data_IF_570479545145
#
_entry.id   IF_570479545145
#
_cell.length_a   1.000
_cell.length_b   1.000
_cell.length_c   1.000
_cell.angle_alpha   90.00
_cell.angle_beta   90.00
_cell.angle_gamma   90.00
#
_symmetry.space_group_name_H-M   'P 1'
#
loop_
_entity.id
_entity.type
_entity.pdbx_description
1 polymer ?
#
# COMPACT_ATOMS: atom_id res chain seq x y z
N UNK A 1 2.07 16.14 11.21
CA UNK A 1 0.38 16.09 11.23
C UNK A 1 -0.63 17.26 10.96
N UNK A 2 -1.37 17.60 10.48
CA UNK A 2 -2.55 18.26 10.39
C UNK A 2 -3.85 18.04 10.87
N UNK A 3 -3.94 18.69 11.77
CA UNK A 3 -5.27 18.14 12.56
C UNK A 3 -6.71 19.68 11.78
N UNK A 4 -7.75 18.75 11.89
CA UNK A 4 -8.89 19.28 11.27
C UNK A 4 -10.28 18.67 12.09
N UNK A 5 -10.71 20.03 12.47
CA UNK A 5 -12.27 19.68 13.07
C UNK A 5 -13.59 20.20 12.35
N UNK A 6 -14.27 19.14 11.99
CA UNK A 6 -15.58 19.79 11.83
C UNK A 6 -16.42 19.54 12.73
N UNK A 7 -17.17 20.85 12.76
CA UNK A 7 -18.04 20.97 13.79
C UNK A 7 -19.77 21.86 12.86
N UNK A 8 -20.66 21.33 13.60
CA UNK A 8 -21.67 22.08 13.13
C UNK A 8 -22.24 22.74 14.17
N UNK A 9 -23.21 23.46 13.68
CA UNK A 9 -23.71 24.77 14.48
C UNK A 9 -25.11 25.21 14.33
N UNK A 10 -26.48 25.26 15.11
CA UNK A 10 -27.86 25.38 14.66
C UNK A 10 -27.59 26.31 14.10
N UNK A 11 -28.36 26.17 13.18
CA UNK A 11 -28.48 27.95 11.93
C UNK A 11 -30.07 28.50 12.90
N UNK A 12 -29.07 29.90 12.87
CA UNK A 12 -30.00 31.08 13.43
C UNK A 12 -30.83 31.33 11.76
N UNK A 13 -30.46 32.82 11.34
CA UNK A 13 -31.39 33.36 10.60
C UNK A 13 -31.11 33.05 8.88
N UNK A 14 -29.80 32.96 8.92
CA UNK A 14 -29.28 32.57 7.49
C UNK A 14 -27.71 31.40 7.42
N UNK A 15 -27.20 30.39 7.17
CA UNK A 15 -26.06 29.95 6.87
C UNK A 15 -24.94 30.79 7.00
N UNK A 16 -25.13 31.65 5.96
CA UNK A 16 -23.99 32.80 5.57
C UNK A 16 -23.86 33.34 6.60
N UNK A 17 -25.00 34.27 7.71
CA UNK A 17 -24.56 35.18 8.70
C UNK A 17 -24.45 33.94 10.12
N UNK A 18 -24.72 33.01 10.15
CA UNK A 18 -24.46 32.18 11.18
C UNK A 18 -22.97 31.84 11.12
N UNK A 19 -21.97 32.02 9.60
CA UNK A 19 -20.68 31.47 9.64
C UNK A 19 -20.34 33.26 9.89
N UNK A 20 -20.75 34.20 9.44
CA UNK A 20 -19.75 35.27 9.41
C UNK A 20 -19.75 35.69 11.03
N UNK A 21 -20.62 35.48 11.54
CA UNK A 21 -20.81 35.65 12.86
C UNK A 21 -19.53 34.49 13.69
N UNK A 22 -20.10 33.20 13.40
CA UNK A 22 -18.81 32.27 14.06
C UNK A 22 -17.20 32.59 13.27
N UNK A 23 -17.11 32.99 12.42
CA UNK A 23 -15.67 33.15 12.18
C UNK A 23 -15.39 34.88 12.64
N UNK A 24 -16.20 35.90 12.64
CA UNK A 24 -15.72 36.84 13.41
C UNK A 24 -15.23 36.86 14.85
N UNK A 25 -15.23 35.94 15.76
CA UNK A 25 -15.18 35.47 16.84
C UNK A 25 -13.74 34.52 17.00
N UNK A 26 -14.31 33.37 15.76
CA UNK A 26 -13.12 32.36 15.96
C UNK A 26 -11.83 32.58 15.14
N UNK A 27 -11.89 33.19 14.24
CA UNK A 27 -11.20 33.63 13.06
C UNK A 27 -10.21 35.31 13.23
N UNK A 28 -11.24 35.91 13.31
CA UNK A 28 -10.77 37.30 13.70
C UNK A 28 -10.37 37.91 14.93
N UNK A 29 -11.35 37.96 15.75
CA UNK A 29 -10.51 38.32 16.94
C UNK A 29 -10.34 37.69 18.30
N UNK A 30 -9.76 36.41 18.07
CA UNK A 30 -9.33 35.63 19.09
C UNK A 30 -8.30 34.49 17.90
N UNK A 31 -8.13 34.94 16.75
CA UNK A 31 -6.72 34.18 15.86
C UNK A 31 -6.76 32.71 16.04
N UNK A 32 -7.73 31.68 16.60
CA UNK A 32 -7.76 30.25 16.92
C UNK A 32 -7.79 29.33 15.45
N UNK A 33 -8.52 29.34 14.85
CA UNK A 33 -8.28 28.50 13.58
C UNK A 33 -8.95 29.48 11.77
N UNK A 34 -8.98 28.93 10.80
CA UNK A 34 -9.11 29.59 9.68
C UNK A 34 -10.37 28.67 9.62
N UNK A 35 -11.57 29.23 9.39
CA UNK A 35 -12.88 28.43 8.74
C UNK A 35 -13.06 28.25 7.65
N UNK A 36 -13.50 27.59 7.28
CA UNK A 36 -14.28 26.68 6.03
C UNK A 36 -15.40 26.44 6.12
N UNK A 37 -16.72 26.60 4.89
CA UNK A 37 -17.83 25.90 4.69
C UNK A 37 -17.77 24.28 4.33
N UNK A 38 -18.27 23.23 5.25
CA UNK A 38 -18.16 21.78 4.54
C UNK A 38 -19.48 21.76 3.97
N UNK A 39 -19.99 22.26 2.93
CA UNK A 39 -21.35 21.82 2.29
C UNK A 39 -21.91 20.76 2.29
N UNK A 40 -23.13 20.39 2.70
CA UNK A 40 -23.94 19.23 3.09
C UNK A 40 -25.21 19.49 2.11
N UNK A 41 -25.94 18.74 1.08
CA UNK A 41 -27.08 19.10 0.87
C UNK A 41 -28.19 18.66 1.69
N UNK A 42 -29.38 18.80 1.13
CA UNK A 42 -30.52 18.11 1.95
C UNK A 42 -30.82 16.85 1.48
N UNK A 43 -30.44 15.73 2.97
CA UNK A 43 -30.21 14.34 2.64
C UNK A 43 -32.06 13.95 2.90
N UNK A 44 -32.46 13.11 2.09
CA UNK A 44 -33.75 12.43 2.83
C UNK A 44 -33.48 11.59 4.13
N UNK A 45 -34.20 11.97 5.28
CA UNK A 45 -34.28 11.64 6.29
C UNK A 45 -35.41 11.17 6.87
N UNK A 46 -35.22 9.77 7.38
CA UNK A 46 -36.63 8.84 7.49
C UNK A 46 -36.81 9.25 9.39
N UNK A 47 -37.76 8.36 9.76
CA UNK A 47 -38.19 8.28 11.24
C UNK A 47 -37.02 8.91 12.06
N UNK A 48 -37.21 9.46 13.66
CA UNK A 48 -36.24 9.30 14.39
C UNK A 48 -35.74 8.51 14.87
N UNK A 49 -36.54 7.50 14.86
CA UNK A 49 -36.26 5.57 15.43
C UNK A 49 -35.03 4.95 14.21
N UNK A 50 -34.82 5.42 12.82
CA UNK A 50 -34.18 4.87 12.12
C UNK A 50 -32.67 6.05 12.00
N UNK A 51 -32.91 7.02 12.41
CA UNK A 51 -32.09 7.99 12.48
C UNK A 51 -30.66 7.54 13.58
N UNK A 52 -31.05 7.31 14.93
CA UNK A 52 -30.89 6.54 16.34
C UNK A 52 -30.03 5.59 16.09
N UNK A 53 -30.89 4.54 15.14
CA UNK A 53 -29.69 3.28 15.16
C UNK A 53 -28.96 3.91 13.66
N UNK A 54 -29.14 4.52 13.01
CA UNK A 54 -28.35 4.88 12.00
C UNK A 54 -27.11 5.67 12.19
N UNK A 55 -27.30 6.41 13.88
CA UNK A 55 -26.39 7.02 14.14
C UNK A 55 -25.00 5.98 14.33
N UNK A 56 -25.42 4.87 14.96
CA UNK A 56 -24.76 3.91 15.72
C UNK A 56 -23.93 3.26 14.32
N UNK A 57 -24.97 3.13 13.40
CA UNK A 57 -24.33 1.99 12.39
C UNK A 57 -23.03 3.00 11.32
N UNK A 58 -23.23 4.72 11.47
CA UNK A 58 -22.64 5.53 11.25
C UNK A 58 -21.12 5.69 11.81
N UNK A 59 -20.96 5.80 12.88
CA UNK A 59 -19.77 5.31 14.14
C UNK A 59 -19.08 4.78 13.21
N UNK A 60 -19.77 3.24 13.31
CA UNK A 60 -19.11 2.06 13.04
C UNK A 60 -18.16 1.92 11.45
N UNK A 61 -19.08 2.53 10.87
CA UNK A 61 -19.03 2.85 9.12
C UNK A 61 -17.90 3.99 9.01
N UNK A 62 -17.48 4.80 9.90
CA UNK A 62 -16.44 5.87 9.89
C UNK A 62 -14.79 5.31 10.33
N UNK A 63 -15.02 4.66 11.82
CA UNK A 63 -13.89 3.95 11.75
C UNK A 63 -13.58 2.42 11.21
N UNK A 64 -13.78 2.35 10.38
CA UNK A 64 -14.31 1.51 9.33
C UNK A 64 -13.54 1.79 8.14
N UNK A 65 -13.73 3.21 7.63
CA UNK A 65 -13.21 3.67 6.46
C UNK A 65 -11.97 4.30 6.85
N UNK A 66 -12.05 5.15 7.95
CA UNK A 66 -10.83 5.46 8.65
C UNK A 66 -9.50 4.21 8.24
N UNK A 67 -9.81 2.94 8.59
CA UNK A 67 -9.19 2.28 9.10
C UNK A 67 -8.68 1.59 7.92
N UNK A 68 -9.39 1.71 6.29
CA UNK A 68 -9.13 1.22 5.47
C UNK A 68 -8.41 2.43 4.70
N UNK A 69 -8.32 3.07 4.63
CA UNK A 69 -7.79 4.75 4.52
C UNK A 69 -6.43 4.51 4.95
N UNK A 70 -6.08 4.29 6.20
CA UNK A 70 -4.95 4.46 7.42
C UNK A 70 -3.53 3.17 5.98
N UNK A 71 -4.60 1.98 6.47
CA UNK A 71 -3.95 1.16 5.19
C UNK A 71 -3.45 1.28 4.07
N UNK A 72 -4.31 2.16 3.22
CA UNK A 72 -3.68 2.11 2.09
C UNK A 72 -2.29 3.48 1.93
N UNK A 73 -3.12 4.31 2.70
CA UNK A 73 -1.65 4.91 3.13
C UNK A 73 -0.17 4.45 3.57
N UNK A 74 -0.58 3.54 4.50
CA UNK A 74 0.73 2.73 5.20
C UNK A 74 1.26 1.79 4.27
N UNK A 75 0.47 1.21 3.19
CA UNK A 75 0.82 0.40 2.23
C UNK A 75 1.35 1.20 0.81
N UNK A 76 0.88 1.98 0.78
CA UNK A 76 1.66 2.99 -0.30
C UNK A 76 2.89 3.42 -0.17
N UNK A 77 3.40 3.94 1.21
CA UNK A 77 4.43 4.05 1.50
C UNK A 77 5.36 2.78 1.84
N UNK A 78 5.29 2.02 2.16
CA UNK A 78 5.97 0.55 2.18
C UNK A 78 6.19 0.29 0.37
N UNK A 79 5.19 0.71 -0.38
CA UNK A 79 5.52 0.09 -1.66
C UNK A 79 6.51 1.22 -2.44
N UNK A 80 6.54 2.69 -1.72
CA UNK A 80 7.55 3.55 -2.55
C UNK A 80 8.80 3.65 -1.65
N UNK A 81 9.44 2.62 -0.61
CA UNK A 81 10.65 2.13 -0.45
C UNK A 81 11.76 2.94 0.14
N UNK A 82 12.48 3.75 -0.93
CA UNK A 82 13.62 4.53 -0.81
C UNK A 82 12.94 6.44 -1.32
N UNK A 83 11.74 6.52 -1.79
CA UNK A 83 11.16 7.47 -1.84
C UNK A 83 9.92 7.64 -1.22
N UNK A 84 9.89 7.25 -0.29
CA UNK A 84 9.09 7.77 0.89
C UNK A 84 8.70 9.25 1.24
N UNK A 85 9.61 10.43 0.97
CA UNK A 85 8.94 11.36 1.15
C UNK A 85 7.95 12.18 -0.23
N UNK A 86 8.00 11.11 -1.19
CA UNK A 86 6.44 11.58 -2.09
C UNK A 86 5.31 10.44 -1.63
N UNK A 87 5.58 10.37 -0.86
CA UNK A 87 4.09 10.16 -0.57
C UNK A 87 3.13 10.99 -0.14
N UNK A 88 3.56 11.80 0.03
CA UNK A 88 2.47 13.01 -0.14
C UNK A 88 2.01 13.48 -0.91
N UNK A 89 2.95 12.98 -2.18
CA UNK A 89 2.65 13.70 -3.87
C UNK A 89 1.29 12.71 -4.24
N UNK A 90 1.17 11.55 -4.18
CA UNK A 90 0.91 10.36 -4.40
C UNK A 90 -0.35 10.62 -3.34
N UNK A 91 -0.86 10.66 -2.24
CA UNK A 91 -1.94 10.90 -1.21
C UNK A 91 -2.86 11.99 -1.95
N UNK A 92 -3.60 12.56 -3.44
CA UNK A 92 -4.15 13.22 -3.26
C UNK A 92 -6.00 12.68 -3.52
N UNK A 93 -6.26 13.71 -3.82
CA UNK A 93 -8.33 13.47 -3.83
C UNK A 93 -8.49 14.06 -4.91
N UNK A 94 -9.20 13.62 -5.91
CA UNK A 94 -9.99 14.37 -6.96
C UNK A 94 -8.86 15.35 -7.82
N UNK A 95 -7.34 14.66 -7.90
CA UNK A 95 -5.83 15.60 -8.30
C UNK A 95 -5.93 17.04 -7.65
N UNK A 96 -5.96 16.86 -6.32
CA UNK A 96 -6.06 17.81 -5.09
C UNK A 96 -4.88 17.45 -3.90
N UNK A 97 -4.70 18.31 -3.72
CA UNK A 97 -4.50 17.98 -2.39
C UNK A 97 -5.22 17.80 -1.77
N UNK A 98 -4.79 17.14 -0.37
CA UNK A 98 -6.14 16.33 1.00
C UNK A 98 -6.47 17.50 1.44
N UNK A 99 -5.68 18.79 1.90
CA UNK A 99 -6.39 19.74 2.48
C UNK A 99 -6.99 20.79 1.30
N UNK A 100 -6.85 21.11 0.36
CA UNK A 100 -7.86 21.68 -0.93
C UNK A 100 -8.69 20.85 -0.86
N UNK A 101 -9.26 19.39 -1.18
CA UNK A 101 -10.35 18.81 -0.92
C UNK A 101 -11.46 18.86 0.12
N UNK A 102 -10.95 19.17 1.55
CA UNK A 102 -11.11 19.69 2.40
C UNK A 102 -11.83 20.50 2.77
N UNK A 103 -11.08 21.48 2.14
CA UNK A 103 -11.45 22.99 1.90
C UNK A 103 -12.13 23.86 1.04
N UNK A 104 -12.57 22.80 -0.10
CA UNK A 104 -13.63 23.16 -1.36
C UNK A 104 -14.92 21.49 -1.24
N UNK A 105 -14.56 20.88 0.06
CA UNK A 105 -15.59 19.40 -0.20
C UNK A 105 -16.57 20.21 -1.39
N UNK A 106 -17.37 19.04 -1.61
CA UNK A 106 -18.99 18.96 -2.53
C UNK A 106 -19.25 17.71 -2.32
N UNK A 107 -20.26 18.23 -2.18
CA UNK A 107 -21.14 16.35 -2.26
C UNK A 107 -21.07 15.82 -3.28
N UNK A 108 -20.56 14.69 -4.01
CA UNK A 108 -21.10 13.85 -5.11
C UNK A 108 -22.48 13.46 -5.14
N UNK A 109 -22.93 14.58 -5.71
CA UNK A 109 -24.46 13.85 -5.51
C UNK A 109 -24.72 12.78 -6.91
N UNK A 110 -24.01 12.85 -8.10
CA UNK A 110 -23.54 11.58 -9.02
C UNK A 110 -23.77 10.14 -8.36
N UNK A 111 -22.52 10.04 -7.51
CA UNK A 111 -21.98 8.89 -6.75
C UNK A 111 -23.04 8.55 -5.41
N UNK A 112 -23.42 9.52 -4.55
CA UNK A 112 -24.69 9.45 -3.98
C UNK A 112 -25.64 10.10 -3.69
N UNK A 113 -26.79 10.16 -4.23
CA UNK A 113 -27.60 10.66 -4.84
C UNK A 113 -28.65 11.37 -3.74
N UNK A 114 -29.15 12.14 -3.30
CA UNK A 114 -29.88 12.73 -2.15
C UNK A 114 -31.11 12.81 -2.35
N UNK A 115 -31.65 12.19 -3.28
CA UNK A 115 -33.06 11.74 -3.41
C UNK A 115 -33.10 10.11 -2.40
N UNK A 116 -32.26 9.20 -2.62
CA UNK A 116 -31.83 7.68 -1.63
C UNK A 116 -31.56 8.20 -0.35
N UNK A 117 -32.37 7.49 0.04
CA UNK A 117 -32.53 6.79 1.83
C UNK A 117 -31.18 6.61 2.47
N UNK A 118 -30.44 7.73 3.49
CA UNK A 118 -29.52 8.01 4.31
C UNK A 118 -28.86 6.47 4.48
N UNK A 119 -29.47 5.75 4.48
CA UNK A 119 -29.53 4.00 5.14
C UNK A 119 -29.21 3.30 3.73
N UNK A 120 -29.36 3.54 2.41
CA UNK A 120 -28.84 3.46 1.08
C UNK A 120 -27.58 3.70 0.90
N UNK A 121 -27.41 5.04 1.24
CA UNK A 121 -26.57 5.77 0.86
C UNK A 121 -25.13 5.37 2.14
N UNK A 122 -25.50 5.29 3.24
CA UNK A 122 -24.68 4.36 3.88
C UNK A 122 -24.13 3.16 3.68
N UNK A 123 -25.21 2.20 3.20
CA UNK A 123 -24.68 0.69 2.72
C UNK A 123 -24.17 0.89 1.12
N UNK A 124 -24.13 1.94 0.56
CA UNK A 124 -23.38 2.13 -0.91
C UNK A 124 -22.14 2.23 -0.57
N UNK A 125 -21.76 3.51 0.60
CA UNK A 125 -20.21 3.56 1.06
C UNK A 125 -19.69 2.78 1.67
N UNK A 126 -20.24 1.61 2.67
CA UNK A 126 -20.04 0.68 3.25
C UNK A 126 -19.09 -0.52 1.83
N UNK A 127 -20.25 -0.66 0.98
CA UNK A 127 -20.13 -1.42 0.01
C UNK A 127 -18.68 -1.43 -1.13
N UNK A 128 -18.51 -0.23 -0.95
CA UNK A 128 -17.86 0.90 -1.89
C UNK A 128 -16.44 0.06 -1.08
N UNK A 129 -16.39 0.72 0.15
CA UNK A 129 -14.91 0.79 0.96
C UNK A 129 -14.59 -0.79 1.00
N UNK A 130 -16.17 -1.93 0.84
CA UNK A 130 -15.10 -3.18 1.53
C UNK A 130 -14.67 -4.07 0.11
N UNK A 131 -14.90 -3.29 -1.24
CA UNK A 131 -14.41 -3.50 -2.20
C UNK A 131 -13.17 -3.20 -2.51
N UNK A 132 -13.01 -1.85 -2.21
CA UNK A 132 -11.46 -1.33 -2.14
C UNK A 132 -10.44 -1.74 -1.37
N UNK A 133 -11.11 -2.23 0.11
CA UNK A 133 -9.91 -3.40 0.93
C UNK A 133 -9.71 -4.71 0.34
N UNK A 134 -10.48 -5.01 -0.27
CA UNK A 134 -10.60 -6.82 -0.65
C UNK A 134 -9.55 -6.43 -1.85
N UNK A 135 -9.62 -5.67 -2.95
CA UNK A 135 -8.50 -5.37 -3.73
C UNK A 135 -7.02 -5.13 -3.29
N UNK A 136 -7.07 -4.13 -2.39
CA UNK A 136 -5.67 -3.58 -1.61
C UNK A 136 -5.27 -5.03 -1.10
N UNK A 137 -6.17 -5.82 -0.39
CA UNK A 137 -5.68 -6.90 0.16
C UNK A 137 -5.14 -7.96 -0.92
N UNK A 138 -5.79 -8.33 -1.76
CA UNK A 138 -5.69 -9.08 -2.95
C UNK A 138 -4.10 -8.44 -3.98
N UNK A 139 -4.10 -7.18 -4.11
CA UNK A 139 -2.39 -6.67 -4.54
C UNK A 139 -1.58 -6.79 -3.55
N UNK A 140 -1.89 -6.69 -2.31
CA UNK A 140 -0.83 -6.28 -1.67
C UNK A 140 -0.18 -7.84 -1.47
N UNK A 141 -1.00 -8.70 -1.42
CA UNK A 141 -0.66 -10.16 -1.00
C UNK A 141 -0.02 -10.54 -2.48
N UNK A 142 -0.29 -9.96 -3.59
CA UNK A 142 0.62 -10.66 -4.90
C UNK A 142 2.38 -9.47 -4.79
N UNK A 143 2.09 -8.48 -4.19
CA UNK A 143 3.43 -7.92 -4.67
C UNK A 143 3.93 -8.40 -3.62
N UNK A 144 3.39 -8.22 -2.14
CA UNK A 144 4.41 -9.50 -1.31
C UNK A 144 5.00 -10.41 -1.47
N UNK A 145 4.35 -11.31 -1.86
CA UNK A 145 4.76 -12.81 -2.66
C UNK A 145 5.80 -12.33 -3.80
N UNK A 146 5.90 -11.13 -4.69
CA UNK A 146 6.69 -11.40 -5.80
C UNK A 146 7.90 -10.57 -5.03
N UNK A 147 7.75 -9.98 -4.45
CA UNK A 147 8.94 -8.83 -3.79
C UNK A 147 9.63 -9.98 -2.99
N UNK A 148 9.03 -11.11 -2.14
CA UNK A 148 10.04 -12.31 -1.20
C UNK A 148 10.59 -13.05 -2.31
N UNK A 149 9.90 -13.52 -3.65
CA UNK A 149 10.38 -14.39 -4.79
C UNK A 149 11.58 -13.70 -4.93
N UNK A 150 11.81 -12.41 -5.40
CA UNK A 150 12.78 -11.83 -6.25
C UNK A 150 14.13 -11.84 -4.84
N UNK A 151 13.36 -11.05 -3.63
CA UNK A 151 14.70 -11.40 -2.44
C UNK A 151 15.12 -12.67 -2.70
N UNK A 152 14.71 -13.58 -2.39
CA UNK A 152 15.09 -14.95 -2.55
C UNK A 152 16.21 -15.45 -3.89
N UNK A 153 15.59 -14.77 -5.09
CA UNK A 153 16.31 -14.81 -6.37
C UNK A 153 17.79 -13.83 -6.03
N UNK A 154 17.84 -13.24 -5.60
CA UNK A 154 18.74 -12.34 -5.39
C UNK A 154 19.88 -13.08 -4.38
N UNK A 155 19.74 -13.61 -3.02
CA UNK A 155 20.45 -14.34 -2.26
C UNK A 155 20.80 -15.73 -3.24
N UNK A 156 20.10 -16.70 -3.70
CA UNK A 156 20.86 -17.34 -4.57
C UNK A 156 22.19 -17.29 -5.57
N UNK A 157 21.69 -15.46 -6.17
CA UNK A 157 22.76 -14.78 -7.11
C UNK A 157 24.16 -14.84 -6.19
N UNK A 158 24.05 -14.50 -4.83
CA UNK A 158 25.23 -13.23 -4.51
C UNK A 158 25.69 -14.30 -3.37
N UNK A 159 25.19 -15.68 -2.81
CA UNK A 159 25.41 -16.21 -2.05
C UNK A 159 27.31 -16.86 -2.83
N UNK A 160 27.71 -17.89 -1.49
CA UNK A 160 29.08 -18.82 -1.20
C UNK A 160 28.52 -19.68 -3.32
N UNK A 161 29.88 -19.38 -3.57
CA UNK A 161 29.77 -20.72 -4.46
C UNK A 161 28.94 -22.46 -4.41
N UNK A 162 28.73 -22.64 -2.95
CA UNK A 162 27.90 -23.79 -2.20
C UNK A 162 26.62 -23.91 -2.72
N UNK A 163 26.18 -22.71 -2.94
CA UNK A 163 24.34 -22.30 -2.62
C UNK A 163 24.52 -21.59 -3.70
N UNK A 164 25.30 -20.76 -4.07
CA UNK A 164 24.53 -19.69 -5.29
C UNK A 164 24.11 -20.88 -6.97
N UNK A 165 23.57 -20.26 -7.43
CA UNK A 165 22.94 -20.54 -9.01
C UNK A 165 24.32 -20.35 -9.95
N UNK A 166 24.67 -21.15 -10.63
CA UNK A 166 25.94 -21.03 -11.37
C UNK A 166 25.91 -20.97 -12.63
N UNK A 167 24.66 -20.78 -13.34
CA UNK A 167 24.08 -20.74 -14.46
C UNK A 167 25.06 -19.28 -15.16
N UNK A 168 25.39 -18.26 -14.39
CA UNK A 168 25.43 -17.20 -14.93
C UNK A 168 27.45 -17.52 -14.89
N UNK A 169 27.81 -18.62 -14.54
CA UNK A 169 29.54 -18.43 -14.13
C UNK A 169 29.28 -19.75 -15.18
N UNK A 170 28.48 -20.91 -15.70
CA UNK A 170 29.51 -22.20 -16.28
C UNK A 170 29.06 -21.92 -17.58
N UNK A 171 29.56 -22.43 -18.60
CA UNK A 171 29.34 -21.83 -20.17
C UNK A 171 29.54 -23.90 -20.59
N UNK A 172 28.76 -23.81 -21.80
CA UNK A 172 28.38 -25.04 -22.57
C UNK A 172 30.18 -25.43 -22.53
N UNK A 173 31.39 -24.97 -23.39
CA UNK A 173 32.83 -25.31 -22.94
C UNK A 173 33.44 -26.09 -21.59
N UNK A 174 32.46 -25.80 -20.32
CA UNK A 174 33.27 -26.17 -19.23
C UNK A 174 32.84 -27.62 -18.97
N UNK A 175 31.63 -28.23 -19.61
CA UNK A 175 31.19 -29.42 -19.52
C UNK A 175 31.89 -30.54 -21.47
N UNK A 176 31.31 -31.37 -20.54
CA UNK A 176 31.60 -32.89 -21.83
C UNK A 176 30.04 -33.61 -22.15
N UNK A 177 29.99 -32.65 -22.77
CA UNK A 177 28.11 -32.75 -23.51
C UNK A 177 28.02 -34.29 -24.18
N UNK A 178 27.06 -35.03 -24.28
CA UNK A 178 26.70 -35.82 -25.27
C UNK A 178 27.56 -37.15 -25.14
N UNK A 179 28.06 -37.36 -24.32
CA UNK A 179 29.90 -38.57 -24.19
C UNK A 179 28.48 -39.84 -23.05
N UNK A 180 28.54 -40.96 -23.46
CA UNK A 180 28.20 -41.82 -23.13
C UNK A 180 29.10 -42.66 -22.02
N UNK A 181 29.87 -41.89 -21.19
CA UNK A 181 31.09 -42.76 -20.93
C UNK A 181 31.92 -41.75 -20.11
N UNK A 182 31.83 -40.41 -20.34
CA UNK A 182 32.01 -39.33 -19.60
C UNK A 182 31.14 -38.69 -18.94
N UNK A 183 31.48 -37.52 -17.94
CA UNK A 183 30.73 -36.90 -17.19
C UNK A 183 31.62 -36.19 -16.39
N UNK A 184 31.07 -34.62 -16.42
CA UNK A 184 31.99 -33.33 -15.83
C UNK A 184 30.76 -33.28 -14.72
N UNK A 185 31.70 -33.18 -13.87
CA UNK A 185 31.43 -32.92 -11.81
C UNK A 185 32.09 -31.66 -11.81
N UNK A 186 31.07 -30.29 -10.99
CA UNK A 186 31.63 -29.38 -10.26
C UNK A 186 31.89 -29.64 -8.83
N UNK A 187 32.99 -29.31 -8.36
CA UNK A 187 33.56 -29.47 -7.03
C UNK A 187 33.73 -28.23 -6.35
N UNK A 188 33.45 -27.61 -5.45
CA UNK A 188 33.94 -26.40 -5.00
C UNK A 188 35.06 -26.67 -3.65
N UNK A 189 35.74 -26.10 -4.06
CA UNK A 189 36.98 -26.38 -2.93
C UNK A 189 37.68 -24.96 -2.16
N UNK A 190 37.50 -24.96 -1.07
CA UNK A 190 37.87 -23.68 -0.64
C UNK A 190 39.26 -23.53 -0.33
N UNK A 191 39.91 -21.69 -0.67
CA UNK A 191 40.93 -21.27 -1.29
C UNK A 191 41.81 -22.28 -0.74
N UNK A 192 41.98 -22.17 0.26
CA UNK A 192 43.81 -22.64 1.22
C UNK A 192 43.80 -23.89 0.90
N UNK A 193 42.42 -24.62 0.01
CA UNK A 193 42.98 -26.40 -0.17
C UNK A 193 43.23 -26.52 -1.77
N UNK A 194 43.15 -25.17 -2.46
CA UNK A 194 43.29 -25.42 -3.81
C UNK A 194 44.37 -26.05 -4.58
N UNK A 195 45.20 -25.72 -3.80
CA UNK A 195 47.12 -26.81 -4.20
C UNK A 195 47.39 -27.86 -3.93
N UNK A 196 46.80 -28.78 -3.10
CA UNK A 196 46.27 -29.73 -2.23
C UNK A 196 45.26 -30.76 -3.00
N UNK A 197 44.51 -29.65 -3.89
CA UNK A 197 43.44 -30.91 -4.57
C UNK A 197 43.86 -30.94 -6.00
N UNK A 198 44.17 -29.70 -6.75
CA UNK A 198 44.97 -30.24 -7.90
C UNK A 198 45.88 -31.48 -8.20
N UNK A 199 46.34 -31.25 -6.56
CA UNK A 199 47.69 -32.47 -6.88
C UNK A 199 46.66 -33.97 -6.27
N UNK A 200 45.75 -33.97 -5.88
CA UNK A 200 45.24 -35.11 -5.23
C UNK A 200 43.87 -35.83 -6.23
N UNK A 201 43.22 -34.82 -6.89
CA UNK A 201 41.72 -35.14 -7.16
C UNK A 201 41.83 -36.23 -8.12
N UNK A 202 42.71 -36.98 -8.91
CA UNK A 202 42.77 -37.78 -9.59
C UNK A 202 43.22 -39.29 -9.12
N UNK A 203 43.43 -38.98 -7.93
CA UNK A 203 43.38 -40.59 -7.30
C UNK A 203 42.59 -40.83 -6.45
N UNK A 204 41.45 -39.87 -5.70
CA UNK A 204 40.13 -40.06 -5.03
C UNK A 204 39.52 -40.61 -5.86
N UNK A 205 39.46 -41.48 -7.03
CA UNK A 205 39.01 -43.07 -7.57
C UNK A 205 39.22 -43.00 -9.00
N UNK A 206 38.76 -44.36 -9.04
CA UNK A 206 38.82 -44.73 -10.63
C UNK A 206 38.48 -44.08 -11.70
N UNK A 207 39.31 -44.32 -12.73
CA UNK A 207 38.44 -43.72 -13.62
C UNK A 207 38.52 -42.25 -13.98
N UNK A 208 39.18 -41.57 -13.19
CA UNK A 208 38.92 -39.99 -12.99
C UNK A 208 40.01 -39.53 -14.52
N UNK A 209 39.64 -38.54 -15.16
CA UNK A 209 40.62 -38.06 -16.04
C UNK A 209 41.80 -36.90 -15.64
N UNK A 210 43.09 -37.63 -15.71
CA UNK A 210 44.38 -36.59 -15.21
C UNK A 210 44.04 -35.55 -16.10
N UNK A 211 44.55 -33.94 -15.59
CA UNK A 211 44.75 -33.10 -15.97
C UNK A 211 43.52 -32.05 -16.72
N UNK A 212 42.47 -32.68 -16.63
CA UNK A 212 40.81 -32.10 -16.81
C UNK A 212 40.41 -31.00 -16.31
#
# INVERSE_FOLDING_TARGET
MSEYWLISVPKDTSSQETFKKMNEWTSRKQELCTNYIFSIPELKVGTLDQLVGLSDDLGRLDMFVEQVARKLAAYLGDVLEDQKDKLHENLIANNGSLMTYLTTFTWDSAKYPTKQSLRQIADVISKQVGGIEMELKQKSSAYNSLKGNLQNLEKKQTGSLMTRNLGDLVKKEHFVLDSEYLTTLLVVVPKHLFNEWNKEYYTLSDMIVPES
#
